data_IF_714339860732
#
_entry.id   IF_714339860732
#
_cell.length_a   1.000
_cell.length_b   1.000
_cell.length_c   1.000
_cell.angle_alpha   90.00
_cell.angle_beta   90.00
_cell.angle_gamma   90.00
#
_symmetry.space_group_name_H-M   'P 1'
#
loop_
_entity.id
_entity.type
_entity.pdbx_description
1 polymer ?
#
# COMPACT_ATOMS: atom_id res chain seq x y z
N UNK A 1 -49.85 75.70 -53.20
CA UNK A 1 -50.45 74.41 -52.10
C UNK A 1 -50.95 72.93 -52.52
N UNK A 2 -50.18 72.17 -52.80
CA UNK A 2 -50.82 70.84 -53.15
C UNK A 2 -50.18 69.85 -51.80
N UNK A 3 -50.52 69.10 -50.81
CA UNK A 3 -50.46 68.47 -50.37
C UNK A 3 -49.53 66.96 -50.59
N UNK A 4 -48.23 66.77 -49.63
CA UNK A 4 -47.95 65.23 -49.60
C UNK A 4 -48.22 64.57 -48.92
N UNK A 5 -49.27 63.50 -49.39
CA UNK A 5 -49.17 62.28 -48.59
C UNK A 5 -48.09 61.71 -48.36
N UNK A 6 -48.58 61.38 -47.46
CA UNK A 6 -47.22 60.25 -46.38
C UNK A 6 -47.34 58.89 -46.55
N UNK A 7 -46.38 57.90 -47.05
CA UNK A 7 -46.35 56.73 -47.26
C UNK A 7 -45.41 56.02 -45.78
N UNK A 8 -46.56 55.98 -44.53
CA UNK A 8 -46.27 55.46 -43.52
C UNK A 8 -46.39 54.00 -43.22
N UNK A 9 -45.55 52.72 -43.57
CA UNK A 9 -45.78 51.77 -43.19
C UNK A 9 -45.48 50.87 -43.98
N UNK A 10 -44.41 50.40 -43.02
CA UNK A 10 -43.50 49.04 -43.16
C UNK A 10 -42.33 49.01 -42.46
N UNK A 11 -41.97 49.59 -41.36
CA UNK A 11 -40.90 49.29 -41.01
C UNK A 11 -40.71 49.07 -39.71
N UNK A 12 -42.12 48.64 -38.74
CA UNK A 12 -42.32 47.90 -37.59
C UNK A 12 -42.68 46.56 -37.22
N UNK A 13 -42.26 45.84 -37.70
CA UNK A 13 -42.61 44.64 -37.77
C UNK A 13 -41.78 43.48 -37.73
N UNK A 14 -40.39 43.68 -37.29
CA UNK A 14 -39.00 42.83 -37.23
C UNK A 14 -38.33 43.67 -36.07
N UNK A 15 -39.10 43.47 -35.24
CA UNK A 15 -37.92 43.79 -34.05
C UNK A 15 -38.14 42.39 -33.22
N UNK A 16 -37.51 41.26 -33.74
CA UNK A 16 -36.76 39.99 -33.11
C UNK A 16 -36.25 40.42 -31.62
N UNK A 17 -37.27 39.98 -30.64
CA UNK A 17 -36.66 39.73 -29.28
C UNK A 17 -35.24 39.01 -29.30
N UNK A 18 -34.09 39.96 -29.85
CA UNK A 18 -33.19 38.63 -29.42
C UNK A 18 -32.78 38.73 -28.31
N UNK A 19 -33.16 37.16 -28.07
CA UNK A 19 -32.84 36.89 -26.35
C UNK A 19 -31.21 36.56 -26.21
N UNK A 20 -30.68 37.63 -25.33
CA UNK A 20 -29.20 37.45 -24.90
C UNK A 20 -28.75 36.12 -24.64
N UNK A 21 -28.04 35.75 -25.63
CA UNK A 21 -27.33 34.26 -25.70
C UNK A 21 -26.19 34.78 -24.78
N UNK A 22 -25.87 34.27 -23.12
CA UNK A 22 -25.07 34.67 -21.98
C UNK A 22 -23.41 33.55 -23.02
N UNK A 23 -23.05 34.41 -23.90
CA UNK A 23 -21.54 33.73 -23.93
C UNK A 23 -21.02 33.37 -22.81
N UNK A 24 -20.36 32.07 -22.46
CA UNK A 24 -19.73 31.98 -21.07
C UNK A 24 -18.17 32.13 -21.47
N UNK A 25 -17.82 32.81 -21.22
CA UNK A 25 -16.33 33.74 -21.22
C UNK A 25 -15.42 32.52 -21.12
N UNK A 26 -14.28 32.52 -21.87
CA UNK A 26 -13.24 31.79 -21.71
C UNK A 26 -12.50 31.79 -20.50
N UNK A 27 -12.47 32.79 -19.58
CA UNK A 27 -12.18 32.63 -17.68
C UNK A 27 -13.24 32.04 -17.23
N UNK A 28 -14.54 31.95 -17.83
CA UNK A 28 -15.63 31.00 -16.71
C UNK A 28 -14.87 29.10 -16.82
N UNK A 29 -14.37 29.20 -18.48
CA UNK A 29 -13.84 27.43 -18.80
C UNK A 29 -12.97 27.36 -18.08
N UNK A 30 -11.91 28.30 -18.20
CA UNK A 30 -10.57 27.94 -17.31
C UNK A 30 -10.93 27.80 -15.88
N UNK A 31 -11.47 28.80 -15.53
CA UNK A 31 -12.10 28.38 -13.38
C UNK A 31 -12.41 26.62 -13.88
N UNK A 32 -13.68 26.16 -14.54
CA UNK A 32 -14.52 25.30 -14.07
C UNK A 32 -13.39 23.83 -14.81
N UNK A 33 -12.97 24.45 -15.30
CA UNK A 33 -11.33 22.81 -15.91
C UNK A 33 -10.19 22.83 -14.34
N UNK A 34 -10.01 23.97 -14.15
CA UNK A 34 -9.13 24.40 -12.50
C UNK A 34 -9.83 23.81 -11.95
N UNK A 35 -11.21 23.22 -11.37
CA UNK A 35 -11.83 23.51 -10.13
C UNK A 35 -11.44 21.57 -10.39
N UNK A 36 -12.43 21.07 -11.73
CA UNK A 36 -12.31 19.76 -12.14
C UNK A 36 -11.20 19.10 -12.01
N UNK A 37 -9.69 19.93 -12.17
CA UNK A 37 -9.09 18.99 -11.81
C UNK A 37 -8.09 19.04 -10.46
N UNK A 38 -8.44 19.99 -9.72
CA UNK A 38 -8.53 20.21 -8.40
C UNK A 38 -9.20 18.69 -7.43
N UNK A 39 -10.25 18.77 -7.91
CA UNK A 39 -11.27 17.58 -7.77
C UNK A 39 -10.70 16.28 -7.57
N UNK A 40 -10.52 16.19 -9.13
CA UNK A 40 -9.54 15.00 -9.43
C UNK A 40 -8.47 14.38 -8.86
N UNK A 41 -7.51 15.54 -8.62
CA UNK A 41 -6.40 15.44 -7.99
C UNK A 41 -6.64 14.89 -6.44
N UNK A 42 -7.49 15.77 -5.76
CA UNK A 42 -7.57 15.33 -4.55
C UNK A 42 -8.24 14.22 -4.30
N UNK A 43 -9.51 13.29 -4.57
CA UNK A 43 -9.55 12.35 -5.22
C UNK A 43 -8.44 11.04 -4.86
N UNK A 44 -7.92 11.61 -6.27
CA UNK A 44 -6.85 10.84 -6.61
C UNK A 44 -5.48 10.18 -5.52
N UNK A 45 -5.70 11.84 -4.53
CA UNK A 45 -4.24 11.82 -3.37
C UNK A 45 -5.08 10.40 -2.50
N UNK A 46 -6.49 10.86 -2.33
CA UNK A 46 -6.85 10.16 -1.28
C UNK A 46 -7.18 8.77 -1.79
N UNK A 47 -7.32 8.50 -2.98
CA UNK A 47 -7.22 6.92 -2.83
C UNK A 47 -6.24 6.68 -2.88
N UNK A 48 -4.83 6.95 -3.23
CA UNK A 48 -3.30 6.96 -3.11
C UNK A 48 -3.23 6.76 -1.40
N UNK A 49 -3.61 7.90 -0.77
CA UNK A 49 -3.24 7.59 0.55
C UNK A 49 -3.99 6.35 1.33
N UNK A 50 -5.24 5.70 0.44
CA UNK A 50 -6.00 4.39 1.54
C UNK A 50 -5.52 3.40 0.87
N UNK A 51 -4.62 3.33 -0.51
CA UNK A 51 -4.03 1.58 -1.03
C UNK A 51 -2.94 1.77 -0.59
N UNK A 52 -1.76 2.88 -0.08
CA UNK A 52 -0.46 3.12 0.22
C UNK A 52 -0.33 1.10 1.34
N UNK A 53 0.34 0.57 0.81
CA UNK A 53 0.58 -0.41 2.32
C UNK A 53 1.61 0.39 3.38
N UNK A 54 0.34 0.20 4.41
CA UNK A 54 1.21 1.01 5.46
C UNK A 54 2.77 0.96 5.51
N UNK A 55 3.59 1.90 5.60
CA UNK A 55 4.71 1.70 4.91
C UNK A 55 5.90 0.31 6.12
N UNK A 56 5.85 -0.54 5.43
CA UNK A 56 7.11 -1.21 6.53
C UNK A 56 7.91 -0.13 6.58
N UNK A 57 8.73 -0.30 7.75
CA UNK A 57 9.79 0.51 7.79
C UNK A 57 11.27 -0.27 7.53
N UNK A 58 11.36 0.48 6.28
CA UNK A 58 12.79 0.11 5.72
C UNK A 58 14.06 0.23 6.81
N UNK A 59 13.68 -0.89 7.40
CA UNK A 59 14.76 -1.57 8.27
C UNK A 59 16.28 -1.78 7.97
N UNK A 60 16.91 -1.28 7.86
CA UNK A 60 18.01 -0.75 7.89
C UNK A 60 18.66 -1.93 6.79
N UNK A 61 19.10 -1.83 5.52
CA UNK A 61 19.81 -2.41 4.63
C UNK A 61 20.97 -3.70 4.62
N UNK A 62 20.43 -4.55 6.43
CA UNK A 62 20.98 -5.68 6.45
C UNK A 62 20.56 -6.76 5.41
N UNK A 63 21.41 -7.21 4.47
CA UNK A 63 21.29 -8.59 3.53
C UNK A 63 21.02 -9.25 4.32
N UNK A 64 19.57 -9.85 4.34
CA UNK A 64 18.48 -10.87 4.83
C UNK A 64 18.81 -12.14 3.75
N UNK A 65 19.58 -11.71 3.17
CA UNK A 65 19.83 -13.31 2.30
C UNK A 65 20.28 -13.96 2.76
N UNK A 66 20.90 -14.33 3.39
CA UNK A 66 21.95 -15.40 4.14
C UNK A 66 20.93 -15.81 5.21
N UNK A 67 20.29 -15.46 6.12
CA UNK A 67 19.17 -15.36 6.74
C UNK A 67 18.71 -16.40 6.49
N UNK A 68 17.65 -16.03 5.32
CA UNK A 68 16.87 -16.52 4.36
C UNK A 68 17.55 -18.06 4.04
N UNK A 69 18.13 -17.96 3.50
CA UNK A 69 19.30 -18.92 2.78
C UNK A 69 19.33 -20.14 4.14
N UNK A 70 19.59 -20.00 5.30
CA UNK A 70 20.31 -20.99 6.34
C UNK A 70 18.87 -21.35 7.09
N UNK A 71 17.86 -20.25 7.17
CA UNK A 71 16.77 -20.98 7.60
C UNK A 71 15.95 -21.99 6.48
N UNK A 72 15.85 -21.44 4.79
CA UNK A 72 15.82 -22.71 4.05
C UNK A 72 16.46 -24.03 4.21
N UNK A 73 17.24 -23.67 4.31
CA UNK A 73 18.54 -25.19 4.49
C UNK A 73 18.23 -25.81 5.39
N UNK A 74 18.08 -25.13 6.52
CA UNK A 74 17.62 -25.92 7.96
C UNK A 74 16.15 -26.46 7.99
N UNK A 75 15.16 -25.83 7.03
CA UNK A 75 13.77 -26.46 6.74
C UNK A 75 14.08 -27.70 5.96
N UNK A 76 15.03 -27.37 4.96
CA UNK A 76 15.11 -28.63 3.95
C UNK A 76 16.19 -29.96 4.34
N UNK A 77 16.36 -29.68 5.79
CA UNK A 77 17.56 -30.47 6.47
C UNK A 77 18.99 -30.77 5.74
N UNK A 78 19.34 -29.44 4.97
CA UNK A 78 20.64 -29.06 4.25
C UNK A 78 21.60 -29.21 4.94
N UNK A 79 21.25 -28.43 5.85
CA UNK A 79 22.04 -27.94 7.03
C UNK A 79 21.99 -28.76 8.44
N UNK A 80 22.65 -29.09 9.32
CA UNK A 80 22.57 -29.68 10.45
C UNK A 80 21.70 -28.42 11.59
N UNK A 81 20.45 -28.68 11.87
CA UNK A 81 19.51 -27.76 12.50
C UNK A 81 19.46 -28.78 13.40
N UNK A 82 19.47 -29.60 15.07
CA UNK A 82 19.37 -30.37 15.49
C UNK A 82 17.86 -29.67 16.38
N UNK A 83 16.79 -31.10 15.69
CA UNK A 83 15.44 -31.03 16.94
C UNK A 83 15.94 -31.34 17.99
N UNK A 84 14.89 -30.69 18.89
CA UNK A 84 14.81 -30.55 20.44
C UNK A 84 13.29 -31.20 20.69
N UNK A 85 13.58 -31.98 21.30
CA UNK A 85 12.12 -32.23 21.91
C UNK A 85 11.54 -31.35 23.20
N UNK A 86 10.59 -30.98 22.53
CA UNK A 86 9.89 -29.84 23.29
C UNK A 86 8.57 -30.47 24.14
N UNK A 87 7.87 -31.42 23.95
CA UNK A 87 6.71 -32.60 24.29
C UNK A 87 6.89 -33.70 23.85
N UNK A 88 6.10 -34.68 24.79
CA UNK A 88 5.64 -35.98 24.14
C UNK A 88 5.68 -35.91 23.12
N UNK A 89 6.42 -36.59 21.81
CA UNK A 89 5.92 -37.00 20.52
C UNK A 89 6.51 -35.32 19.56
N UNK A 90 6.30 -34.13 20.75
CA UNK A 90 6.74 -32.87 19.99
C UNK A 90 8.08 -32.50 19.81
N UNK A 91 8.90 -32.59 18.47
CA UNK A 91 10.34 -31.83 18.61
C UNK A 91 10.18 -30.49 17.86
N UNK A 92 11.08 -29.53 18.04
CA UNK A 92 11.22 -28.66 17.19
C UNK A 92 12.94 -28.17 16.57
N UNK A 93 12.89 -27.21 15.62
CA UNK A 93 14.38 -27.33 15.69
C UNK A 93 15.12 -26.39 16.89
N UNK A 94 16.41 -26.17 16.99
CA UNK A 94 16.91 -25.65 17.59
C UNK A 94 16.85 -24.16 17.68
N UNK A 95 17.20 -23.87 16.06
CA UNK A 95 17.10 -22.07 15.64
C UNK A 95 15.65 -21.84 16.07
N UNK A 96 14.97 -22.40 15.75
CA UNK A 96 13.38 -22.43 15.64
C UNK A 96 13.07 -21.72 16.79
N UNK A 97 13.49 -22.55 18.23
CA UNK A 97 13.23 -22.22 19.33
C UNK A 97 13.94 -21.28 20.27
N UNK A 98 15.09 -21.12 19.87
CA UNK A 98 16.73 -20.46 20.30
C UNK A 98 16.78 -18.93 19.60
N UNK A 99 16.10 -18.80 18.35
CA UNK A 99 16.80 -17.92 17.42
C UNK A 99 18.33 -18.50 16.67
N UNK A 100 18.24 -17.80 15.33
CA UNK A 100 19.79 -17.60 14.31
C UNK A 100 20.35 -16.72 14.50
N UNK A 101 21.52 -17.09 15.44
CA UNK A 101 22.85 -16.22 15.44
C UNK A 101 22.88 -16.12 14.38
N UNK A 102 23.29 -14.61 13.89
CA UNK A 102 24.13 -14.10 12.68
C UNK A 102 24.62 -12.95 12.73
N UNK A 103 25.82 -12.38 12.28
CA UNK A 103 26.27 -10.92 12.17
C UNK A 103 26.36 -10.60 13.43
N UNK A 104 26.46 -10.71 14.67
CA UNK A 104 26.12 -10.36 15.97
C UNK A 104 24.66 -9.98 16.14
N UNK A 105 23.73 -10.42 15.63
CA UNK A 105 22.20 -10.58 15.76
C UNK A 105 21.26 -11.47 16.13
N UNK A 106 20.38 -11.93 16.45
CA UNK A 106 19.82 -13.05 16.76
C UNK A 106 18.70 -12.55 15.99
N UNK A 107 18.12 -13.76 14.83
CA UNK A 107 16.76 -13.36 14.56
C UNK A 107 15.82 -14.86 14.43
N UNK A 108 14.87 -14.45 14.77
CA UNK A 108 13.90 -15.68 15.11
C UNK A 108 12.85 -15.77 13.53
N UNK A 109 12.23 -17.01 13.44
CA UNK A 109 11.44 -17.02 12.43
C UNK A 109 10.20 -17.86 12.35
N UNK A 110 8.97 -17.63 11.54
CA UNK A 110 7.76 -18.75 11.97
C UNK A 110 7.44 -18.90 10.69
N UNK A 111 6.46 -20.06 10.16
CA UNK A 111 6.47 -20.06 8.65
C UNK A 111 4.78 -20.55 8.82
N UNK A 112 4.51 -19.63 8.12
CA UNK A 112 2.65 -19.62 7.81
C UNK A 112 1.95 -20.86 7.54
N UNK A 113 1.40 -21.39 8.23
CA UNK A 113 0.42 -22.28 8.26
C UNK A 113 1.44 -23.42 8.64
N UNK A 114 2.07 -23.73 9.43
CA UNK A 114 2.70 -24.39 10.28
C UNK A 114 3.03 -24.12 11.70
N UNK A 115 2.90 -25.49 12.71
CA UNK A 115 3.54 -25.38 14.09
C UNK A 115 4.85 -24.82 14.40
N UNK A 116 4.40 -23.46 14.87
CA UNK A 116 6.16 -23.12 15.11
C UNK A 116 6.20 -22.93 16.79
N UNK A 117 7.35 -22.66 16.84
CA UNK A 117 8.04 -23.27 18.48
C UNK A 117 8.83 -21.83 18.56
N UNK A 118 8.49 -20.61 17.78
CA UNK A 118 9.77 -19.22 18.46
C UNK A 118 8.78 -18.72 19.24
N UNK A 119 9.21 -18.06 19.49
CA UNK A 119 9.24 -16.95 21.38
C UNK A 119 7.63 -16.32 21.06
N UNK A 120 7.51 -15.92 19.59
CA UNK A 120 6.49 -14.93 19.12
C UNK A 120 5.14 -16.03 19.09
N UNK A 121 5.37 -17.02 18.53
CA UNK A 121 4.31 -17.90 18.51
C UNK A 121 3.66 -18.62 19.87
N UNK A 122 4.78 -19.33 20.30
CA UNK A 122 5.04 -19.36 21.96
C UNK A 122 4.14 -18.61 22.98
N UNK A 123 3.80 -17.20 22.38
CA UNK A 123 3.06 -15.84 23.18
C UNK A 123 4.54 -16.14 24.51
N UNK A 124 6.06 -16.32 24.44
CA UNK A 124 6.62 -15.71 25.21
C UNK A 124 6.78 -13.92 24.94
N UNK A 125 6.90 -13.88 23.65
CA UNK A 125 6.85 -12.56 23.59
C UNK A 125 5.94 -11.62 22.91
N UNK A 126 5.29 -10.60 23.05
CA UNK A 126 4.41 -9.73 22.30
C UNK A 126 4.81 -9.40 20.97
N UNK A 127 3.51 -8.99 20.32
CA UNK A 127 3.78 -8.39 19.15
C UNK A 127 4.11 -7.40 18.74
N UNK A 128 4.39 -6.30 19.73
CA UNK A 128 4.47 -4.95 19.47
C UNK A 128 6.55 -5.24 19.87
N UNK A 129 6.65 -6.12 20.48
CA UNK A 129 8.22 -6.41 21.02
C UNK A 129 9.17 -5.95 19.89
N UNK A 130 8.52 -7.07 18.63
CA UNK A 130 9.41 -7.46 17.18
C UNK A 130 9.33 -6.83 16.53
N UNK A 131 10.22 -6.75 15.43
CA UNK A 131 10.12 -5.90 14.26
C UNK A 131 10.47 -7.13 13.45
N UNK A 132 9.51 -6.92 12.24
CA UNK A 132 8.94 -7.63 11.34
C UNK A 132 10.31 -7.19 10.11
N UNK A 133 11.42 -8.27 9.67
CA UNK A 133 12.40 -8.06 8.96
C UNK A 133 12.22 -8.11 7.76
N UNK A 134 11.65 -9.50 7.46
CA UNK A 134 11.59 -10.04 6.25
C UNK A 134 10.27 -10.94 6.26
N UNK A 135 9.01 -10.61 5.11
CA UNK A 135 8.07 -11.82 4.86
C UNK A 135 8.83 -12.32 3.40
N UNK A 136 9.41 -13.00 3.22
CA UNK A 136 10.00 -14.25 2.43
C UNK A 136 8.16 -15.38 1.47
N UNK A 137 7.86 -14.94 0.62
CA UNK A 137 6.92 -15.66 -0.18
C UNK A 137 7.37 -16.55 -1.16
N UNK A 138 8.46 -16.77 -1.72
CA UNK A 138 9.24 -17.44 -2.67
C UNK A 138 9.50 -18.64 -2.81
N UNK A 139 9.00 -18.99 -1.59
CA UNK A 139 9.11 -20.93 -1.30
C UNK A 139 7.78 -21.23 -1.21
N UNK A 140 7.26 -22.80 -0.62
CA UNK A 140 6.10 -23.65 -0.98
C UNK A 140 5.43 -22.70 0.47
N UNK A 141 6.16 -21.94 1.34
CA UNK A 141 5.49 -21.56 2.38
C UNK A 141 6.07 -20.17 2.71
N UNK A 142 5.11 -18.92 3.31
CA UNK A 142 5.93 -17.97 3.81
C UNK A 142 6.37 -17.89 4.88
N UNK A 143 7.66 -17.37 4.77
CA UNK A 143 8.54 -17.38 6.01
C UNK A 143 8.69 -15.90 6.54
N UNK A 144 8.83 -15.91 7.74
CA UNK A 144 8.36 -14.51 8.11
C UNK A 144 9.73 -14.46 9.35
N UNK A 145 10.82 -13.60 8.72
CA UNK A 145 12.03 -13.30 9.86
C UNK A 145 11.75 -11.92 10.64
N UNK A 146 11.47 -11.88 11.78
CA UNK A 146 11.69 -10.66 12.73
C UNK A 146 12.90 -10.86 14.02
N UNK A 147 13.07 -9.86 14.47
CA UNK A 147 14.31 -9.53 15.57
C UNK A 147 13.35 -8.91 16.61
N UNK A 148 13.72 -9.01 17.85
CA UNK A 148 13.47 -8.17 19.18
C UNK A 148 14.00 -7.00 18.83
N UNK A 149 13.21 -5.81 19.57
CA UNK A 149 13.62 -4.87 19.66
C UNK A 149 14.24 -4.76 21.26
#
# INVERSE_FOLDING_TARGET
>A
MINATTHQGTEGVLRAEARPVRRISSRALIIMMGVELTMIFGVLVWALFWMLPVSTPFASQHNLAPVVETVRSSLSGTINDPLIDIAPGVSARASNLRGLSMGGSVYYYYVEGHANFDPLSRGVVASDAVEIMLRDTSGPSAIVIYRLR
#
